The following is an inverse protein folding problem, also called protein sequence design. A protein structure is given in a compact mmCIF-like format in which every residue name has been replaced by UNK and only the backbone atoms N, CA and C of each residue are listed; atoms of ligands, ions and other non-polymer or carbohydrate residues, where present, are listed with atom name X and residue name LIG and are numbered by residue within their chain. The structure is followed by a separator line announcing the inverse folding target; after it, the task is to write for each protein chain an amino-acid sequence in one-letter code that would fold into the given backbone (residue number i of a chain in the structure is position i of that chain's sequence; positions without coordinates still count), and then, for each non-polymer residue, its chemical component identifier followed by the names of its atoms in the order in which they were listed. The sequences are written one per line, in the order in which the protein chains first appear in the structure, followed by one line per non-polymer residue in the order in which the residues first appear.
data_IF_272447868641
#
_entry.id   IF_272447868641
#
_cell.length_a   1.000
_cell.length_b   1.000
_cell.length_c   1.000
_cell.angle_alpha   90.00
_cell.angle_beta   90.00
_cell.angle_gamma   90.00
#
_symmetry.space_group_name_H-M   'P 1'
#
loop_
_entity.id
_entity.type
_entity.pdbx_description
1 polymer ?
#
# COMPACT_ATOMS: atom_id res chain seq x y z
N UNK A 1 -20.54 47.14 58.22
CA UNK A 1 -19.51 45.94 57.44
C UNK A 1 -18.99 45.62 58.93
N UNK A 2 -19.05 44.39 58.98
CA UNK A 2 -17.92 43.90 60.18
C UNK A 2 -17.13 42.79 59.34
N UNK A 3 -16.21 42.89 60.29
CA UNK A 3 -14.42 41.84 60.07
C UNK A 3 -14.93 40.86 60.49
N UNK A 4 -15.06 39.69 59.80
CA UNK A 4 -14.96 37.99 60.85
C UNK A 4 -13.56 37.81 61.36
N UNK A 5 -13.84 37.35 62.37
CA UNK A 5 -12.78 37.14 63.22
C UNK A 5 -11.39 35.86 62.44
N UNK A 6 -12.20 35.18 61.60
CA UNK A 6 -11.15 33.70 60.82
C UNK A 6 -10.84 33.97 59.60
N UNK A 7 -11.23 34.85 58.63
CA UNK A 7 -10.99 35.07 57.31
C UNK A 7 -10.70 36.78 57.18
N UNK A 8 -11.16 37.27 58.36
CA UNK A 8 -10.44 38.78 58.04
C UNK A 8 -11.12 39.65 56.77
N UNK A 9 -12.36 39.06 56.43
CA UNK A 9 -12.92 39.22 55.14
C UNK A 9 -14.42 40.31 55.80
N UNK A 10 -14.71 41.01 55.28
CA UNK A 10 -15.99 42.13 55.67
C UNK A 10 -17.48 42.07 55.22
N UNK A 11 -18.03 41.57 56.29
CA UNK A 11 -19.15 40.85 55.78
C UNK A 11 -20.55 42.09 56.46
N UNK A 12 -21.63 42.03 55.99
CA UNK A 12 -22.83 42.49 56.50
C UNK A 12 -23.06 41.89 57.94
N UNK A 13 -23.34 43.05 58.86
CA UNK A 13 -23.40 42.24 59.96
C UNK A 13 -24.97 41.61 60.46
N UNK A 14 -25.92 41.72 59.81
CA UNK A 14 -27.04 40.71 59.28
C UNK A 14 -26.58 39.54 58.64
N UNK A 15 -25.28 39.09 57.93
CA UNK A 15 -24.97 37.82 57.00
C UNK A 15 -23.87 37.13 57.57
N UNK A 16 -23.60 38.03 59.34
CA UNK A 16 -22.25 37.36 59.82
C UNK A 16 -22.94 35.71 60.51
N UNK A 17 -23.97 35.68 60.84
CA UNK A 17 -24.26 34.36 61.41
C UNK A 17 -23.94 33.51 60.33
N UNK A 18 -24.61 33.51 58.87
CA UNK A 18 -24.78 32.82 57.58
C UNK A 18 -23.10 32.89 57.27
N UNK A 19 -22.59 33.70 57.40
CA UNK A 19 -21.14 33.41 56.83
C UNK A 19 -20.60 33.02 57.65
N UNK A 20 -20.54 32.70 59.36
CA UNK A 20 -20.22 31.82 60.00
C UNK A 20 -19.62 29.90 59.89
N UNK A 21 -21.84 30.09 59.40
CA UNK A 21 -21.52 28.67 58.69
C UNK A 21 -20.82 28.26 57.61
N UNK A 22 -20.66 29.29 56.36
CA UNK A 22 -20.02 28.65 55.51
C UNK A 22 -18.45 29.21 55.58
N UNK A 23 -17.84 30.06 56.47
CA UNK A 23 -16.38 30.72 56.40
C UNK A 23 -15.23 29.23 56.36
N UNK A 24 -15.10 29.32 55.50
CA UNK A 24 -13.77 28.22 55.16
C UNK A 24 -12.39 28.36 56.41
N UNK A 25 -12.24 29.27 57.25
CA UNK A 25 -11.38 29.56 57.94
C UNK A 25 -11.55 29.67 59.50
N UNK A 26 -12.93 29.14 59.53
CA UNK A 26 -13.42 28.76 60.72
C UNK A 26 -13.25 27.53 61.42
N UNK A 27 -12.60 27.75 62.76
CA UNK A 27 -12.00 26.16 63.53
C UNK A 27 -13.33 25.08 63.60
N UNK A 28 -13.55 24.63 63.32
CA UNK A 28 -14.22 23.56 63.80
C UNK A 28 -14.09 22.22 64.58
N UNK A 29 -14.71 21.98 65.63
CA UNK A 29 -14.39 20.15 66.19
C UNK A 29 -14.52 19.06 65.24
N UNK A 30 -13.06 18.02 65.37
CA UNK A 30 -13.38 16.67 64.67
C UNK A 30 -14.90 16.31 64.48
N UNK A 31 -14.89 15.87 62.95
CA UNK A 31 -16.85 14.70 62.92
C UNK A 31 -16.46 13.44 64.02
N UNK A 32 -14.84 12.87 63.79
CA UNK A 32 -14.54 12.02 64.40
C UNK A 32 -14.94 12.26 65.96
N UNK A 33 -14.64 13.20 66.48
CA UNK A 33 -14.60 13.10 68.24
C UNK A 33 -12.65 12.72 68.63
N UNK A 34 -12.34 13.37 67.58
CA UNK A 34 -10.59 13.12 68.33
C UNK A 34 -10.36 14.58 68.83
N UNK A 35 -10.89 15.90 69.82
CA UNK A 35 -10.72 16.67 70.43
C UNK A 35 -10.03 17.75 69.78
N UNK A 36 -9.57 17.46 68.57
CA UNK A 36 -8.98 18.92 67.62
C UNK A 36 -9.94 19.40 67.18
N UNK A 37 -9.43 20.85 67.14
CA UNK A 37 -10.32 21.88 66.81
C UNK A 37 -9.59 22.52 65.43
N UNK A 38 -10.52 21.96 64.35
CA UNK A 38 -9.69 22.06 62.77
C UNK A 38 -10.31 23.26 61.91
N UNK A 39 -9.41 23.83 61.22
CA UNK A 39 -10.00 24.69 60.23
C UNK A 39 -10.90 24.28 59.20
N UNK A 40 -11.98 24.74 59.02
CA UNK A 40 -12.92 23.97 58.20
C UNK A 40 -12.54 23.36 56.68
N UNK A 41 -11.48 24.20 55.78
CA UNK A 41 -10.70 23.99 54.77
C UNK A 41 -9.77 22.75 54.64
N UNK A 42 -9.51 22.57 56.03
CA UNK A 42 -8.39 21.32 56.40
C UNK A 42 -8.90 20.07 57.21
N UNK A 43 -10.34 20.00 57.03
CA UNK A 43 -10.97 18.66 58.07
C UNK A 43 -10.67 17.59 57.30
N UNK A 44 -10.80 17.94 55.59
CA UNK A 44 -10.76 16.64 55.06
C UNK A 44 -9.57 15.76 54.95
N UNK A 45 -8.34 16.66 54.59
CA UNK A 45 -7.07 16.25 54.78
C UNK A 45 -6.40 16.11 56.32
N UNK A 46 -7.09 16.33 57.34
CA UNK A 46 -6.82 16.02 58.72
C UNK A 46 -7.73 14.38 58.70
N UNK A 47 -8.47 14.05 58.47
CA UNK A 47 -9.37 12.92 58.47
C UNK A 47 -8.54 11.98 57.95
N UNK A 48 -7.80 12.26 56.60
CA UNK A 48 -7.00 11.30 55.31
C UNK A 48 -6.33 10.74 56.19
N UNK A 49 -5.14 11.91 56.75
CA UNK A 49 -3.77 11.79 56.47
C UNK A 49 -3.76 11.50 58.19
N UNK A 50 -4.17 12.53 59.23
CA UNK A 50 -3.70 13.14 60.78
C UNK A 50 -4.56 12.26 61.81
N UNK A 51 -5.91 12.38 61.29
CA UNK A 51 -7.22 11.61 62.59
C UNK A 51 -6.65 10.38 63.10
N UNK A 52 -6.10 10.13 64.12
CA UNK A 52 -6.23 9.21 65.40
C UNK A 52 -7.59 8.41 65.19
N UNK A 53 -8.86 8.23 64.93
CA UNK A 53 -10.10 8.16 65.35
C UNK A 53 -10.57 8.12 63.97
N UNK A 54 -9.84 8.45 62.66
CA UNK A 54 -10.56 8.35 61.24
C UNK A 54 -10.46 6.66 61.32
N UNK A 55 -11.86 5.86 60.44
CA UNK A 55 -11.77 4.70 60.20
C UNK A 55 -10.84 4.63 58.78
N UNK A 56 -9.78 3.83 58.82
CA UNK A 56 -8.69 3.43 57.45
C UNK A 56 -9.10 2.02 56.88
N UNK A 57 -8.92 1.78 55.84
CA UNK A 57 -8.42 0.17 55.52
C UNK A 57 -6.95 -0.06 55.83
N UNK A 58 -6.94 -1.81 56.26
CA UNK A 58 -5.80 -2.29 56.02
C UNK A 58 -4.45 -2.47 55.11
N UNK A 59 -3.89 -1.82 55.36
CA UNK A 59 -2.37 -1.35 54.28
C UNK A 59 -2.70 -2.54 52.82
N UNK A 60 -2.38 -4.06 53.72
CA UNK A 60 -2.64 -4.67 52.88
C UNK A 60 -4.29 -5.44 51.87
N UNK A 61 -4.77 -4.37 52.07
CA UNK A 61 -6.38 -4.79 51.37
C UNK A 61 -5.78 -5.06 49.93
N UNK A 62 -5.26 -4.86 49.07
CA UNK A 62 -4.63 -5.31 47.73
C UNK A 62 -4.07 -6.82 47.72
N UNK A 63 -3.80 -7.36 48.87
CA UNK A 63 -3.38 -8.90 49.41
C UNK A 63 -4.54 -9.28 49.77
N UNK A 64 -6.01 -9.28 50.00
CA UNK A 64 -6.87 -9.19 50.67
C UNK A 64 -7.13 -9.77 52.08
N UNK A 65 -6.37 -8.63 52.70
CA UNK A 65 -7.15 -7.90 53.94
C UNK A 65 -8.13 -7.10 54.17
N UNK A 66 -9.00 -7.54 54.38
CA UNK A 66 -10.60 -6.83 54.46
C UNK A 66 -10.88 -5.72 55.73
N UNK A 67 -9.86 -6.27 56.91
CA UNK A 67 -10.27 -5.26 57.93
C UNK A 67 -10.29 -3.56 57.83
N UNK A 68 -11.15 -3.29 58.68
CA UNK A 68 -11.20 -1.67 58.67
C UNK A 68 -10.79 -1.14 60.24
N UNK A 69 -10.50 -0.16 60.71
CA UNK A 69 -9.53 0.04 61.69
C UNK A 69 -9.76 1.48 61.76
N UNK A 70 -9.56 1.73 63.26
CA UNK A 70 -9.18 3.16 63.73
C UNK A 70 -7.35 3.71 63.23
N UNK A 71 -7.65 4.73 62.88
CA UNK A 71 -5.78 5.04 62.37
C UNK A 71 -5.23 4.95 63.75
N UNK A 72 -5.40 4.79 64.76
CA UNK A 72 -4.70 4.61 65.76
C UNK A 72 -4.37 3.34 66.53
N UNK A 73 -5.26 2.50 65.94
CA UNK A 73 -5.38 0.69 66.04
C UNK A 73 -4.26 0.23 64.88
N UNK A 74 -4.01 0.93 63.77
CA UNK A 74 -2.92 0.04 62.72
C UNK A 74 -1.82 -0.78 62.98
N UNK A 75 -1.17 0.09 63.68
CA UNK A 75 0.12 -0.93 64.56
C UNK A 75 -0.23 -2.07 65.14
N UNK A 76 -1.00 -2.14 65.75
CA UNK A 76 -1.49 -3.56 67.00
C UNK A 76 -2.04 -4.03 66.11
N UNK A 77 -2.99 -3.61 64.97
CA UNK A 77 -3.12 -4.61 63.83
C UNK A 77 -2.35 -5.55 62.94
N UNK A 78 -1.21 -4.33 62.40
CA UNK A 78 -0.08 -4.83 61.48
C UNK A 78 1.11 -6.07 62.61
N UNK A 79 0.85 -5.77 63.71
CA UNK A 79 1.61 -6.86 64.79
C UNK A 79 1.21 -8.10 64.83
N UNK A 80 -0.30 -8.15 65.15
CA UNK A 80 -1.21 -9.07 65.47
C UNK A 80 -1.69 -10.17 64.27
N UNK A 81 -2.25 -9.50 63.50
CA UNK A 81 -2.40 -9.71 61.76
C UNK A 81 -1.34 -10.67 60.79
N UNK A 82 -0.17 -10.17 61.28
CA UNK A 82 1.36 -10.45 60.09
C UNK A 82 0.90 -11.90 59.82
N UNK A 83 0.07 -13.06 60.60
CA UNK A 83 0.40 -14.56 60.17
C UNK A 83 -1.03 -14.31 58.85
N UNK A 84 -1.61 -13.88 59.36
CA UNK A 84 -2.83 -13.81 57.92
C UNK A 84 -1.89 -12.92 56.73
N UNK A 85 -1.84 -11.67 57.16
CA UNK A 85 -1.03 -11.13 55.63
C UNK A 85 0.22 -11.98 55.20
N UNK A 86 0.55 -12.52 55.66
CA UNK A 86 1.49 -13.61 55.12
C UNK A 86 1.39 -14.59 54.41
N UNK A 87 -0.06 -15.12 54.88
CA UNK A 87 -0.91 -16.47 54.23
C UNK A 87 -1.39 -15.85 52.99
N UNK A 88 -2.07 -14.84 53.28
CA UNK A 88 -2.97 -13.59 52.02
C UNK A 88 -2.05 -13.51 50.92
N UNK A 89 -0.28 -13.05 51.59
CA UNK A 89 0.91 -13.01 50.23
C UNK A 89 0.96 -14.13 49.71
N UNK A 90 1.43 -15.18 50.45
CA UNK A 90 1.86 -16.34 50.22
C UNK A 90 0.31 -16.82 49.12
N UNK A 91 -0.83 -16.78 49.23
CA UNK A 91 -1.88 -17.44 48.44
C UNK A 91 -1.92 -16.38 47.15
N UNK A 92 -1.80 -14.98 47.30
CA UNK A 92 -1.68 -14.35 46.28
C UNK A 92 -0.58 -15.06 45.01
N UNK A 93 0.66 -14.81 46.00
CA UNK A 93 2.12 -15.00 45.02
C UNK A 93 1.60 -16.24 44.51
N UNK A 94 1.06 -17.68 44.99
CA UNK A 94 1.12 -19.18 44.15
C UNK A 94 0.07 -18.88 42.98
N UNK A 95 -1.09 -17.98 43.45
CA UNK A 95 -2.16 -18.07 42.28
C UNK A 95 -1.61 -17.36 41.47
N UNK A 96 -1.01 -16.38 41.45
CA UNK A 96 -0.09 -15.48 40.25
C UNK A 96 1.14 -16.43 39.80
N UNK A 97 1.46 -17.18 40.38
CA UNK A 97 2.91 -18.22 39.69
C UNK A 97 1.88 -19.07 38.69
N UNK A 98 1.02 -19.78 39.05
CA UNK A 98 0.62 -20.89 38.76
C UNK A 98 -0.16 -19.79 37.14
N UNK A 99 -0.92 -18.84 37.50
CA UNK A 99 -1.35 -18.04 36.12
C UNK A 99 -0.25 -17.92 35.15
N UNK A 100 0.99 -17.40 35.72
CA UNK A 100 2.14 -17.11 34.93
C UNK A 100 2.46 -18.26 34.01
N UNK A 101 2.74 -19.24 35.15
CA UNK A 101 2.96 -20.56 33.88
C UNK A 101 2.06 -20.87 32.78
N UNK A 102 0.64 -20.85 33.43
CA UNK A 102 -0.31 -21.37 32.24
C UNK A 102 -0.14 -20.23 30.52
N UNK A 103 0.33 -19.33 31.48
CA UNK A 103 0.70 -18.56 30.24
C UNK A 103 1.65 -18.24 29.44
N UNK A 104 2.87 -18.92 30.37
CA UNK A 104 3.96 -19.25 29.32
C UNK A 104 3.90 -20.32 28.95
N UNK A 105 3.13 -21.56 29.17
CA UNK A 105 2.93 -23.08 28.38
C UNK A 105 2.12 -22.33 26.79
N UNK A 106 0.97 -21.35 27.15
CA UNK A 106 -0.05 -20.84 26.31
C UNK A 106 0.84 -20.05 25.15
N UNK A 107 1.44 -19.48 25.62
CA UNK A 107 2.94 -19.02 24.56
C UNK A 107 3.59 -19.63 23.58
N UNK A 108 4.22 -20.30 24.45
CA UNK A 108 5.46 -21.41 23.67
C UNK A 108 4.34 -22.38 23.00
N UNK A 109 2.94 -23.09 22.93
CA UNK A 109 2.15 -23.30 21.99
C UNK A 109 1.86 -23.11 20.89
N UNK A 110 1.75 -21.36 21.11
CA UNK A 110 1.99 -20.63 19.67
C UNK A 110 2.87 -20.06 18.79
N UNK A 111 3.92 -20.03 19.66
CA UNK A 111 5.26 -19.69 19.09
C UNK A 111 5.44 -20.93 18.25
N UNK A 112 5.13 -22.29 18.60
CA UNK A 112 5.43 -23.22 17.58
C UNK A 112 4.28 -23.45 16.82
N UNK A 113 3.28 -22.79 16.57
CA UNK A 113 2.01 -22.63 15.56
C UNK A 113 3.06 -21.67 14.45
N UNK A 114 2.98 -20.43 14.72
CA UNK A 114 3.93 -19.44 14.38
C UNK A 114 4.95 -20.18 13.53
N UNK A 115 5.95 -20.88 14.40
CA UNK A 115 7.26 -21.38 13.62
C UNK A 115 6.70 -22.26 12.54
N UNK A 116 5.63 -23.34 12.59
CA UNK A 116 5.36 -24.24 11.63
C UNK A 116 4.35 -23.28 10.44
N UNK A 117 3.69 -22.17 10.59
CA UNK A 117 3.36 -21.26 9.38
C UNK A 117 4.29 -20.65 8.81
N UNK A 118 5.45 -20.31 9.21
CA UNK A 118 6.76 -19.58 9.01
C UNK A 118 7.33 -20.57 8.10
N UNK A 119 7.76 -21.83 8.65
CA UNK A 119 8.33 -22.31 7.76
C UNK A 119 7.57 -22.77 6.57
N UNK A 120 5.75 -22.74 6.44
CA UNK A 120 5.79 -23.30 5.39
C UNK A 120 5.14 -22.28 4.47
N UNK A 121 5.47 -20.89 5.00
CA UNK A 121 5.22 -19.91 3.95
C UNK A 121 6.42 -20.06 3.16
N UNK A 122 7.77 -20.07 4.44
CA UNK A 122 8.97 -20.04 3.23
C UNK A 122 9.20 -21.06 2.31
N UNK A 123 8.72 -22.44 2.21
CA UNK A 123 8.57 -23.61 1.23
C UNK A 123 7.68 -22.77 0.10
N UNK A 124 6.92 -22.17 0.35
CA UNK A 124 5.88 -21.66 -0.95
C UNK A 124 6.42 -20.56 -1.61
N UNK A 125 7.23 -19.46 -1.03
CA UNK A 125 8.26 -18.55 -1.17
C UNK A 125 9.05 -18.86 -2.30
N UNK A 126 9.61 -20.13 -1.67
CA UNK A 126 10.39 -20.70 -3.02
C UNK A 126 10.21 -21.47 -4.04
N UNK A 127 9.16 -22.27 -3.97
CA UNK A 127 8.61 -22.87 -5.26
C UNK A 127 7.89 -21.86 -6.29
N UNK A 128 7.34 -20.59 -5.85
CA UNK A 128 6.86 -19.43 -6.32
C UNK A 128 8.20 -18.24 -6.93
N UNK A 129 9.45 -18.09 -5.97
CA UNK A 129 10.40 -17.73 -6.93
C UNK A 129 10.98 -18.68 -8.59
N UNK A 130 10.87 -20.05 -7.76
CA UNK A 130 11.28 -21.05 -9.07
C UNK A 130 10.60 -20.78 -10.01
N UNK A 131 9.65 -21.10 -9.68
CA UNK A 131 8.17 -20.62 -10.60
C UNK A 131 8.25 -19.63 -11.62
N UNK A 132 8.30 -18.46 -10.89
CA UNK A 132 8.88 -17.24 -11.70
C UNK A 132 10.31 -16.99 -12.43
N UNK A 133 11.00 -17.10 -12.15
CA UNK A 133 11.79 -17.43 -12.69
C UNK A 133 12.06 -18.37 -14.14
N UNK A 134 11.37 -19.40 -14.29
CA UNK A 134 10.88 -20.71 -15.52
C UNK A 134 10.25 -19.48 -16.39
N UNK A 135 9.12 -18.77 -15.79
CA UNK A 135 8.08 -17.76 -16.64
C UNK A 135 8.89 -17.12 -17.35
N UNK A 136 9.94 -16.20 -16.52
CA UNK A 136 10.62 -15.11 -17.27
C UNK A 136 11.83 -15.63 -18.35
N UNK A 137 11.99 -16.70 -18.04
CA UNK A 137 13.09 -17.48 -18.84
C UNK A 137 12.14 -17.44 -20.47
N UNK A 138 10.97 -18.35 -19.84
CA UNK A 138 10.08 -18.27 -21.33
C UNK A 138 9.70 -17.00 -21.43
N UNK A 139 9.26 -16.31 -21.26
CA UNK A 139 9.06 -14.78 -21.98
C UNK A 139 10.14 -14.54 -22.91
N UNK A 140 11.59 -13.95 -21.93
CA UNK A 140 12.55 -13.99 -22.85
C UNK A 140 12.79 -14.90 -23.84
N UNK A 141 12.44 -16.00 -24.19
CA UNK A 141 12.80 -17.27 -25.25
C UNK A 141 11.52 -16.54 -26.58
N UNK A 142 10.08 -16.30 -26.14
CA UNK A 142 9.07 -15.93 -26.69
C UNK A 142 9.03 -14.21 -27.07
N UNK A 143 9.67 -13.17 -26.74
CA UNK A 143 10.22 -12.28 -27.47
C UNK A 143 11.39 -12.78 -28.13
N UNK A 144 12.27 -13.54 -27.83
CA UNK A 144 13.47 -13.41 -29.07
C UNK A 144 12.61 -14.10 -30.24
N UNK A 145 11.91 -14.65 -30.84
CA UNK A 145 11.16 -15.77 -31.29
C UNK A 145 10.12 -14.74 -32.12
N UNK A 146 9.06 -13.94 -31.13
CA UNK A 146 8.78 -12.53 -31.88
C UNK A 146 9.57 -11.50 -32.82
N UNK A 147 10.20 -11.33 -32.16
CA UNK A 147 11.89 -10.50 -32.80
C UNK A 147 12.22 -10.83 -34.20
N UNK A 148 12.55 -12.25 -34.48
CA UNK A 148 13.15 -12.78 -35.42
C UNK A 148 12.01 -13.11 -36.28
N UNK A 149 10.86 -13.01 -36.21
CA UNK A 149 9.24 -13.24 -37.06
C UNK A 149 9.43 -11.53 -37.77
N UNK A 150 9.75 -10.53 -36.88
CA UNK A 150 9.65 -9.01 -37.33
C UNK A 150 10.61 -8.27 -38.33
N UNK A 151 11.32 -9.75 -38.80
CA UNK A 151 12.51 -9.10 -39.79
C UNK A 151 11.92 -9.97 -40.84
N UNK A 152 11.15 -9.67 -42.30
CA UNK A 152 10.59 -10.06 -43.26
C UNK A 152 10.80 -9.28 -44.30
N UNK A 153 11.80 -10.17 -45.72
CA UNK A 153 11.73 -9.50 -47.11
C UNK A 153 10.09 -10.10 -47.42
N UNK A 154 9.35 -9.40 -48.33
CA UNK A 154 7.93 -9.85 -48.56
C UNK A 154 7.98 -9.53 -50.05
N UNK A 155 7.72 -10.33 -50.69
CA UNK A 155 7.48 -10.09 -52.30
C UNK A 155 6.17 -10.27 -52.98
N UNK A 156 5.66 -8.99 -53.47
CA UNK A 156 4.77 -8.83 -54.03
C UNK A 156 4.64 -8.74 -55.73
N UNK A 157 3.57 -10.35 -56.21
CA UNK A 157 3.80 -10.19 -57.53
C UNK A 157 2.06 -9.59 -58.03
N UNK A 158 2.47 -8.77 -59.17
CA UNK A 158 1.22 -8.15 -59.81
C UNK A 158 1.02 -8.50 -60.89
N UNK A 159 -0.03 -9.13 -61.34
CA UNK A 159 -0.14 -9.84 -63.03
C UNK A 159 -1.03 -8.60 -63.38
N UNK A 160 -1.08 -8.43 -64.98
CA UNK A 160 -1.91 -7.97 -65.88
C UNK A 160 -1.93 -6.73 -65.82
N UNK A 161 -0.59 -5.62 -65.50
CA UNK A 161 0.00 -4.50 -64.76
C UNK A 161 -0.47 -3.26 -65.96
N UNK A 162 -0.79 -4.10 -67.28
CA UNK A 162 -0.90 -2.97 -68.03
C UNK A 162 -2.37 -2.72 -67.94
N UNK A 163 -3.65 -3.38 -67.71
CA UNK A 163 -4.86 -3.20 -67.47
C UNK A 163 -5.27 -2.43 -66.29
N UNK A 164 -4.53 -2.71 -65.19
CA UNK A 164 -4.20 -1.82 -64.01
C UNK A 164 -4.34 -0.41 -64.46
N UNK A 165 -2.96 -0.17 -64.72
CA UNK A 165 -2.37 1.43 -65.59
C UNK A 165 -3.28 2.10 -66.63
N UNK A 166 -3.94 1.41 -67.46
CA UNK A 166 -5.12 1.76 -68.13
C UNK A 166 -6.21 2.36 -67.21
N UNK A 167 -6.95 1.63 -66.48
CA UNK A 167 -7.79 1.91 -65.55
C UNK A 167 -7.33 3.03 -64.73
N UNK A 168 -6.63 3.29 -64.26
CA UNK A 168 -6.30 4.44 -63.48
C UNK A 168 -6.03 5.48 -64.05
N UNK A 169 -5.45 5.63 -65.89
CA UNK A 169 -5.32 6.83 -66.47
C UNK A 169 -6.97 7.09 -66.82
N UNK A 170 -8.13 6.39 -66.63
CA UNK A 170 -9.15 6.53 -67.29
C UNK A 170 -10.20 6.79 -65.92
N UNK A 171 -9.69 6.74 -64.37
CA UNK A 171 -10.07 7.55 -63.46
C UNK A 171 -10.82 6.45 -62.63
N UNK A 172 -11.09 5.22 -63.17
CA UNK A 172 -11.33 4.10 -62.38
C UNK A 172 -10.89 3.34 -62.04
N UNK A 173 -10.94 3.03 -60.61
CA UNK A 173 -10.18 2.34 -59.38
C UNK A 173 -8.35 2.90 -59.28
N UNK A 174 -8.50 3.74 -58.32
CA UNK A 174 -7.25 4.33 -58.34
C UNK A 174 -6.00 4.07 -57.38
N UNK A 175 -6.02 2.97 -57.00
CA UNK A 175 -5.94 2.46 -55.74
C UNK A 175 -5.54 0.36 -55.61
N UNK A 176 -4.43 -0.05 -55.33
CA UNK A 176 -4.55 -1.10 -55.16
C UNK A 176 -4.19 -1.56 -53.93
N UNK A 177 -4.47 -2.32 -53.09
CA UNK A 177 -4.10 -2.87 -51.75
C UNK A 177 -3.55 -4.19 -51.71
N UNK A 178 -2.44 -4.43 -51.33
CA UNK A 178 -2.08 -5.84 -50.40
C UNK A 178 -2.76 -6.49 -49.13
N UNK A 179 -2.61 -8.26 -49.34
CA UNK A 179 -3.52 -8.52 -48.38
C UNK A 179 -2.93 -7.62 -47.17
N UNK A 180 -3.27 -7.56 -46.07
CA UNK A 180 -3.15 -6.91 -44.74
C UNK A 180 -1.50 -7.18 -44.10
N UNK A 181 -0.63 -6.35 -44.05
CA UNK A 181 0.56 -6.80 -43.30
C UNK A 181 0.44 -5.70 -41.97
N UNK A 182 0.69 -6.42 -40.47
CA UNK A 182 0.92 -4.54 -39.70
C UNK A 182 2.99 -4.46 -39.38
N UNK A 183 3.70 -3.60 -40.04
CA UNK A 183 4.37 -3.02 -38.98
C UNK A 183 5.03 -1.75 -39.83
N UNK A 184 6.44 -1.55 -39.60
CA UNK A 184 6.82 -0.50 -40.91
C UNK A 184 7.70 -0.97 -41.41
N UNK A 185 7.16 -0.15 -42.99
CA UNK A 185 7.92 -0.53 -44.46
C UNK A 185 8.85 0.39 -44.82
N UNK A 186 9.84 -0.29 -45.59
CA UNK A 186 10.47 0.23 -46.79
C UNK A 186 9.53 -0.49 -48.04
N UNK A 187 9.99 -0.20 -49.04
CA UNK A 187 9.46 -0.55 -50.49
C UNK A 187 10.56 -0.37 -51.69
N UNK A 188 10.36 -1.21 -52.19
CA UNK A 188 11.85 -1.56 -53.34
C UNK A 188 10.89 -2.16 -54.51
N UNK A 189 11.28 -1.40 -56.28
CA UNK A 189 10.80 -2.37 -57.28
C UNK A 189 11.88 -3.32 -57.95
N UNK A 190 11.82 -4.61 -58.19
CA UNK A 190 12.73 -4.98 -58.46
C UNK A 190 12.85 -5.06 -59.95
N UNK A 191 14.78 -5.17 -60.23
CA UNK A 191 14.83 -5.12 -62.21
C UNK A 191 15.06 -6.88 -62.36
N UNK A 192 14.73 -7.19 -63.60
CA UNK A 192 14.57 -8.68 -63.78
C UNK A 192 15.98 -8.67 -65.17
N UNK A 193 17.18 -8.59 -64.38
CA UNK A 193 18.28 -8.42 -64.85
C UNK A 193 19.41 -9.46 -63.88
N UNK A 194 20.41 -10.14 -65.23
CA UNK A 194 21.52 -11.17 -64.35
C UNK A 194 22.03 -10.47 -63.08
N UNK A 195 22.91 -11.33 -62.47
CA UNK A 195 22.64 -11.15 -60.71
C UNK A 195 23.92 -10.30 -60.43
N UNK A 196 24.85 -9.42 -61.33
CA UNK A 196 25.35 -9.03 -61.31
C UNK A 196 24.89 -7.01 -61.21
N UNK A 197 23.94 -7.35 -62.33
CA UNK A 197 24.12 -5.46 -62.41
C UNK A 197 22.85 -4.75 -61.88
N UNK A 198 22.10 -5.59 -60.91
CA UNK A 198 20.53 -5.25 -60.54
C UNK A 198 20.79 -4.32 -59.46
N UNK A 199 21.00 -2.82 -60.04
CA UNK A 199 20.52 -1.27 -59.33
C UNK A 199 18.70 -1.22 -59.12
N UNK A 200 17.86 -1.70 -58.17
CA UNK A 200 16.66 -1.59 -57.96
C UNK A 200 16.75 -0.38 -57.64
N UNK A 201 15.39 0.23 -58.01
CA UNK A 201 14.73 1.43 -57.51
C UNK A 201 14.16 0.88 -55.90
N UNK A 202 14.46 1.93 -55.17
CA UNK A 202 14.67 2.03 -53.52
C UNK A 202 14.31 2.91 -52.81
N UNK A 203 13.11 2.87 -51.83
CA UNK A 203 12.76 4.03 -51.08
C UNK A 203 12.14 3.72 -49.95
N UNK A 204 13.21 4.29 -48.91
CA UNK A 204 13.31 4.09 -47.58
C UNK A 204 12.47 4.53 -46.68
N UNK A 205 11.50 4.46 -45.88
CA UNK A 205 10.37 5.25 -45.19
C UNK A 205 11.15 4.84 -43.80
N UNK A 206 11.58 5.76 -42.68
CA UNK A 206 11.86 5.73 -41.60
C UNK A 206 11.21 6.45 -40.21
N UNK A 207 10.82 6.02 -39.13
CA UNK A 207 10.12 6.68 -38.34
C UNK A 207 8.70 7.43 -38.22
N UNK A 208 8.01 6.70 -38.73
CA UNK A 208 6.34 6.88 -38.98
C UNK A 208 5.33 6.10 -38.65
N UNK A 209 4.65 6.31 -37.56
CA UNK A 209 3.56 5.14 -37.28
C UNK A 209 2.66 5.29 -38.84
N UNK A 210 2.48 4.02 -38.73
CA UNK A 210 1.77 3.40 -40.21
C UNK A 210 0.04 2.49 -39.45
N UNK A 211 -1.24 3.52 -39.28
CA UNK A 211 -1.93 3.21 -38.83
C UNK A 211 -2.72 2.03 -39.56
N UNK A 212 -3.63 1.11 -39.82
CA UNK A 212 -4.65 0.43 -40.41
C UNK A 212 -6.24 1.38 -40.72
N UNK A 213 -5.90 1.37 -41.67
CA UNK A 213 -7.23 2.18 -42.04
C UNK A 213 -8.48 1.30 -41.26
N UNK A 214 -9.05 1.84 -40.08
CA UNK A 214 -10.16 1.95 -39.39
C UNK A 214 -11.09 2.88 -40.41
N UNK A 215 -12.00 2.51 -40.92
CA UNK A 215 -13.21 2.98 -41.80
C UNK A 215 -13.48 4.85 -41.39
N UNK A 216 -13.24 5.66 -43.11
CA UNK A 216 -13.39 6.45 -43.28
C UNK A 216 -12.47 8.19 -42.28
N UNK A 217 -11.68 7.12 -41.12
CA UNK A 217 -11.37 8.24 -40.64
C UNK A 217 -9.30 8.66 -40.43
N UNK A 218 -8.85 9.11 -41.29
CA UNK A 218 -7.36 9.47 -41.40
C UNK A 218 -6.22 8.15 -41.89
N UNK A 219 -6.02 8.08 -42.76
CA UNK A 219 -5.27 7.25 -43.49
C UNK A 219 -3.86 7.80 -43.35
N UNK A 220 -3.30 7.77 -42.34
CA UNK A 220 -1.58 7.89 -42.25
C UNK A 220 -1.29 7.23 -43.64
N UNK A 221 -1.15 7.68 -44.98
CA UNK A 221 -0.63 7.00 -45.84
C UNK A 221 1.22 7.62 -46.00
N UNK A 222 2.10 6.92 -45.80
CA UNK A 222 3.24 7.09 -46.65
C UNK A 222 3.97 6.42 -47.55
N UNK A 223 4.63 7.29 -48.70
CA UNK A 223 4.63 6.06 -49.54
C UNK A 223 5.75 7.70 -50.30
N UNK A 224 5.96 6.98 -52.05
CA UNK A 224 6.47 8.00 -52.98
C UNK A 224 5.59 8.31 -53.96
N UNK A 225 5.25 9.75 -54.07
CA UNK A 225 4.68 10.54 -55.29
C UNK A 225 5.20 10.17 -56.59
N UNK A 226 6.79 10.62 -56.77
CA UNK A 226 7.31 9.44 -57.76
C UNK A 226 8.83 8.65 -57.60
N UNK A 227 7.79 7.42 -57.16
CA UNK A 227 8.52 6.38 -57.47
C UNK A 227 9.40 5.68 -58.46
N UNK A 228 8.70 5.78 -59.70
CA UNK A 228 9.60 5.43 -61.13
C UNK A 228 8.76 6.14 -61.88
N UNK A 229 9.18 6.81 -63.16
CA UNK A 229 8.67 7.16 -64.31
C UNK A 229 8.28 6.02 -64.93
N UNK A 230 6.92 6.34 -65.65
CA UNK A 230 6.06 5.33 -66.48
C UNK A 230 6.96 5.11 -67.67
N UNK A 231 8.04 5.75 -68.46
CA UNK A 231 8.70 5.47 -69.14
C UNK A 231 9.97 4.32 -68.73
N UNK A 232 10.10 4.05 -67.77
CA UNK A 232 11.02 3.68 -67.15
C UNK A 232 10.48 1.97 -66.57
N UNK A 233 9.25 2.18 -65.69
CA UNK A 233 8.55 1.18 -65.52
C UNK A 233 8.18 0.38 -66.85
N UNK A 234 7.72 0.78 -68.08
CA UNK A 234 7.26 -0.21 -69.13
C UNK A 234 8.49 -0.28 -69.66
N UNK A 235 9.83 -0.41 -68.87
CA UNK A 235 10.97 -1.02 -69.79
C UNK A 235 10.90 -2.82 -69.43
N UNK A 236 11.19 -3.65 -70.36
CA UNK A 236 11.21 -5.06 -70.27
C UNK A 236 12.23 -5.08 -69.06
N UNK A 237 12.79 -4.30 -68.23
CA UNK A 237 13.52 -4.70 -67.11
C UNK A 237 13.07 -4.45 -65.74
N UNK A 238 11.85 -4.29 -65.64
CA UNK A 238 10.63 -3.77 -64.33
C UNK A 238 9.44 -4.58 -64.50
N UNK A 239 8.82 -4.63 -65.83
CA UNK A 239 7.68 -5.67 -66.76
C UNK A 239 8.20 -6.84 -67.47
N UNK A 240 7.83 -8.03 -66.51
CA UNK A 240 8.34 -9.08 -67.41
C UNK A 240 6.56 -9.53 -67.69
N UNK A 241 6.40 -10.00 -68.67
CA UNK A 241 5.46 -10.85 -68.92
C UNK A 241 3.89 -10.23 -68.48
N UNK A 242 3.95 -8.90 -68.60
CA UNK A 242 2.99 -7.54 -68.26
C UNK A 242 2.76 -8.28 -66.87
N UNK A 243 4.40 -8.63 -66.01
CA UNK A 243 3.68 -8.67 -64.62
C UNK A 243 5.52 -7.87 -63.56
N UNK A 244 4.99 -6.74 -62.82
CA UNK A 244 5.59 -6.34 -62.15
C UNK A 244 5.70 -7.11 -60.66
N UNK A 245 7.15 -7.18 -60.02
CA UNK A 245 7.56 -7.22 -58.52
C UNK A 245 7.93 -6.31 -57.69
N UNK A 246 7.00 -6.26 -56.43
CA UNK A 246 7.31 -5.20 -55.27
C UNK A 246 7.97 -5.91 -54.24
N UNK A 247 9.11 -5.69 -54.01
CA UNK A 247 9.64 -5.94 -52.44
C UNK A 247 9.57 -5.01 -51.59
N UNK A 248 8.99 -5.36 -50.45
CA UNK A 248 8.86 -4.93 -49.44
C UNK A 248 9.95 -5.09 -48.10
N UNK A 249 10.49 -4.80 -47.32
CA UNK A 249 11.31 -4.95 -46.75
C UNK A 249 10.78 -4.29 -45.25
N UNK A 250 10.35 -4.90 -43.87
CA UNK A 250 9.87 -4.56 -42.82
C UNK A 250 11.48 -4.76 -41.66
N UNK A 251 11.49 -3.69 -41.31
CA UNK A 251 12.51 -3.47 -39.98
C UNK A 251 11.72 -3.71 -38.85
N UNK A 252 12.23 -4.00 -37.89
CA UNK A 252 11.67 -4.06 -36.25
C UNK A 252 12.04 -2.24 -36.29
N UNK A 253 11.34 -2.19 -35.22
CA UNK A 253 11.20 -0.64 -34.36
C UNK A 253 12.73 -1.10 -33.62
N UNK A 254 13.60 -0.68 -33.22
CA UNK A 254 14.92 -0.52 -32.12
C UNK A 254 13.91 0.24 -30.87
#
# INVERSE_FOLDING_TARGET
MVACDYCCEQHPKCLMQRHMDDCTKMPLECANGCGEKIVREKSETHNDTDCPLATISCPYVDMGCTTKMLRKEVQLHLQTAIRIHFENACRVFKETNSKLEEKVSALELKQAEIDQEKSTLQKQVRELKFANAVLEAKVTAQEKNVSELKSGKFAWRKMNFSVILKNAKSGSGKEIYSSPFVTAVAFSLQRHIDQKDRMNVSERFINRPIQRPNSDAYISTIGSRRFISHKNLMTSQYLVEDTMFLQVEVCPRL
#
